data_IF_919504946052
#
_entry.id   IF_919504946052
#
_cell.length_a   1.000
_cell.length_b   1.000
_cell.length_c   1.000
_cell.angle_alpha   90.00
_cell.angle_beta   90.00
_cell.angle_gamma   90.00
#
_symmetry.space_group_name_H-M   'P 1'
#
loop_
_entity.id
_entity.type
_entity.pdbx_description
1 polymer ?
#
# COMPACT_ATOMS: atom_id res chain seq x y z
N UNK A 1 -42.50 -1.27 15.73
CA UNK A 1 -43.55 -2.66 16.85
C UNK A 1 -43.84 -3.68 15.40
N UNK A 2 -43.01 -4.71 15.95
CA UNK A 2 -43.56 -5.80 15.47
C UNK A 2 -43.78 -6.14 14.02
N UNK A 3 -43.66 -7.01 12.98
CA UNK A 3 -42.67 -8.64 13.64
C UNK A 3 -42.88 -9.56 12.26
N UNK A 4 -42.00 -10.43 12.20
CA UNK A 4 -41.95 -11.81 11.10
C UNK A 4 -42.50 -11.89 9.78
N UNK A 5 -41.92 -12.53 8.70
CA UNK A 5 -41.00 -13.39 9.03
C UNK A 5 -41.30 -14.36 7.72
N UNK A 6 -40.03 -15.17 7.07
CA UNK A 6 -39.71 -16.31 6.77
C UNK A 6 -38.94 -17.82 6.83
N UNK A 7 -39.76 -18.44 7.51
CA UNK A 7 -39.53 -19.63 7.43
C UNK A 7 -38.97 -20.24 5.79
N UNK A 8 -38.11 -21.03 5.71
CA UNK A 8 -38.17 -22.55 5.75
C UNK A 8 -37.63 -23.57 5.83
N UNK A 9 -37.70 -24.19 6.79
CA UNK A 9 -37.15 -25.89 6.96
C UNK A 9 -36.99 -26.48 5.56
N UNK A 10 -36.09 -26.89 5.43
CA UNK A 10 -35.44 -28.51 5.13
C UNK A 10 -34.51 -28.88 5.49
N UNK A 11 -34.79 -30.36 6.22
CA UNK A 11 -34.93 -31.97 5.92
C UNK A 11 -33.52 -31.89 5.47
N UNK A 12 -32.84 -32.44 6.26
CA UNK A 12 -32.67 -34.23 6.69
C UNK A 12 -31.84 -34.52 5.69
N UNK A 13 -30.65 -35.46 6.38
CA UNK A 13 -30.28 -36.64 5.72
C UNK A 13 -28.71 -37.27 6.88
N UNK A 14 -29.12 -38.24 7.38
CA UNK A 14 -28.38 -39.29 8.08
C UNK A 14 -27.21 -39.14 7.34
N UNK A 15 -26.02 -39.66 7.71
CA UNK A 15 -25.57 -41.13 7.96
C UNK A 15 -24.04 -41.76 7.67
N UNK A 16 -23.33 -42.38 8.34
CA UNK A 16 -22.04 -43.03 8.15
C UNK A 16 -21.27 -42.88 8.75
N UNK A 17 -20.20 -43.37 10.03
CA UNK A 17 -19.56 -43.10 10.99
C UNK A 17 -18.10 -43.61 9.83
N UNK A 18 -17.30 -42.97 10.40
CA UNK A 18 -15.64 -43.55 9.97
C UNK A 18 -14.84 -43.57 11.51
N UNK A 19 -14.82 -44.67 11.98
CA UNK A 19 -13.58 -45.02 12.74
C UNK A 19 -12.87 -45.02 11.98
N UNK A 20 -11.41 -44.03 12.39
CA UNK A 20 -10.07 -44.19 11.92
C UNK A 20 -9.30 -43.81 13.02
N UNK A 21 -8.34 -44.52 13.02
CA UNK A 21 -7.26 -45.22 14.52
C UNK A 21 -6.51 -43.61 14.29
N UNK A 22 -5.48 -42.95 15.54
CA UNK A 22 -4.37 -42.64 15.90
C UNK A 22 -3.36 -41.87 14.44
N UNK A 23 -3.34 -40.93 14.40
CA UNK A 23 -2.21 -39.85 14.24
C UNK A 23 -1.78 -39.33 15.08
N UNK A 24 -0.92 -39.69 15.72
CA UNK A 24 -0.09 -38.24 17.11
C UNK A 24 -0.87 -37.10 16.87
N UNK A 25 -1.01 -36.46 17.70
CA UNK A 25 -0.89 -34.86 17.72
C UNK A 25 0.33 -33.86 17.79
N UNK A 26 0.91 -33.64 16.49
CA UNK A 26 2.21 -32.76 16.14
C UNK A 26 2.32 -32.18 17.75
N UNK A 27 3.92 -31.67 17.84
CA UNK A 27 3.87 -31.18 19.07
C UNK A 27 3.47 -29.64 19.22
N UNK A 28 2.65 -29.33 19.96
CA UNK A 28 2.50 -27.94 20.67
C UNK A 28 3.72 -26.79 20.16
N UNK A 29 3.66 -26.56 19.31
CA UNK A 29 4.53 -25.17 18.48
C UNK A 29 3.61 -24.13 19.07
N UNK A 30 3.83 -23.54 20.52
CA UNK A 30 4.02 -22.41 21.11
C UNK A 30 3.03 -21.47 20.09
N UNK A 31 2.42 -20.80 20.55
CA UNK A 31 1.65 -19.61 20.32
C UNK A 31 2.87 -18.53 21.39
N UNK A 32 3.66 -18.55 20.11
CA UNK A 32 3.88 -16.90 19.94
C UNK A 32 3.00 -15.97 19.17
N UNK A 33 2.04 -15.26 19.77
CA UNK A 33 2.26 -13.94 20.16
C UNK A 33 2.22 -12.82 18.97
N UNK A 34 1.13 -12.24 18.38
CA UNK A 34 1.52 -11.36 18.06
C UNK A 34 2.06 -10.84 16.47
N UNK A 35 2.13 -11.06 15.59
CA UNK A 35 2.93 -10.55 14.49
C UNK A 35 2.55 -9.57 14.12
N UNK A 36 3.10 -8.45 15.59
CA UNK A 36 2.75 -7.11 15.88
C UNK A 36 2.91 -6.31 14.03
N UNK A 37 2.00 -4.89 13.94
CA UNK A 37 2.11 -4.12 12.71
C UNK A 37 3.73 -3.79 12.84
N UNK A 38 4.46 -4.32 12.16
CA UNK A 38 5.85 -3.68 12.20
C UNK A 38 5.63 -2.81 11.43
N UNK A 39 5.27 -1.67 11.31
CA UNK A 39 6.45 -1.24 10.23
C UNK A 39 7.30 -0.86 10.42
N UNK A 40 7.93 -2.06 10.06
CA UNK A 40 9.36 -1.80 9.47
C UNK A 40 9.64 -1.53 7.53
N UNK A 41 9.79 -0.23 7.75
CA UNK A 41 9.95 0.39 6.87
C UNK A 41 10.70 -0.61 5.50
N UNK A 42 10.16 -1.37 4.84
CA UNK A 42 11.14 -2.27 4.62
C UNK A 42 11.21 -1.58 2.93
N UNK A 43 12.27 -0.77 3.03
CA UNK A 43 12.72 -0.32 1.81
C UNK A 43 13.32 -1.55 0.59
N UNK A 44 12.60 -1.28 -0.26
CA UNK A 44 12.44 -1.97 -1.37
C UNK A 44 12.92 -1.50 -2.90
N UNK A 45 14.33 -2.56 -3.99
CA UNK A 45 14.81 -2.26 -4.65
C UNK A 45 13.71 -2.18 -5.99
N UNK A 46 13.27 -1.99 -6.91
CA UNK A 46 12.71 -1.83 -8.22
C UNK A 46 13.33 -1.76 -9.45
N UNK A 47 12.61 -1.91 -10.51
CA UNK A 47 13.10 -1.31 -12.26
C UNK A 47 12.27 -1.14 -12.88
N UNK A 48 12.09 -0.06 -13.65
CA UNK A 48 11.23 0.48 -13.98
C UNK A 48 11.80 1.55 -14.77
N UNK A 49 11.18 1.63 -16.74
CA UNK A 49 12.05 2.46 -17.17
C UNK A 49 13.53 2.64 -17.88
N UNK A 50 14.09 1.60 -17.35
CA UNK A 50 15.65 1.34 -16.97
C UNK A 50 16.58 1.94 -16.56
N UNK A 51 15.47 2.84 -15.06
CA UNK A 51 16.12 3.04 -14.34
C UNK A 51 15.90 2.56 -12.55
N UNK A 52 16.69 1.93 -11.67
CA UNK A 52 16.56 1.88 -10.67
C UNK A 52 15.96 2.14 -9.10
N UNK A 53 14.89 1.85 -9.03
CA UNK A 53 14.12 2.89 -7.76
C UNK A 53 14.40 2.04 -6.45
N UNK A 54 14.69 2.87 -5.25
CA UNK A 54 14.35 2.23 -4.07
C UNK A 54 13.10 2.58 -3.28
N UNK A 55 12.37 1.94 -3.38
CA UNK A 55 10.70 2.42 -2.41
C UNK A 55 10.60 1.80 -1.15
N UNK A 56 10.33 3.31 -0.14
CA UNK A 56 9.80 2.84 0.76
C UNK A 56 8.13 2.19 0.90
N UNK A 57 7.59 2.66 -0.07
CA UNK A 57 5.81 2.22 -0.54
C UNK A 57 6.64 1.02 -1.45
N UNK A 58 5.67 -0.22 -1.43
CA UNK A 58 5.74 -1.45 -2.20
C UNK A 58 5.27 -0.90 -3.43
N UNK A 59 5.70 -1.49 -4.04
CA UNK A 59 5.55 -1.32 -5.85
C UNK A 59 5.68 -2.83 -6.06
N UNK A 60 4.43 -3.66 -6.26
CA UNK A 60 3.95 -5.27 -6.87
C UNK A 60 3.73 -5.03 -8.32
N UNK A 61 3.85 -3.58 -8.77
CA UNK A 61 3.44 -3.68 -10.15
C UNK A 61 4.92 -3.85 -10.96
N UNK A 62 6.13 -3.39 -10.01
CA UNK A 62 7.26 -3.12 -10.42
C UNK A 62 8.10 -4.78 -10.38
N UNK A 63 8.60 -4.27 -11.52
CA UNK A 63 9.88 -5.31 -11.53
C UNK A 63 10.78 -5.68 -10.40
N UNK A 64 10.98 -6.78 -9.70
CA UNK A 64 12.04 -6.14 -8.07
C UNK A 64 13.48 -6.43 -8.49
N UNK A 65 14.74 -5.56 -7.87
CA UNK A 65 15.58 -5.54 -8.30
C UNK A 65 16.55 -6.20 -7.63
N UNK A 66 17.80 -7.07 -7.41
CA UNK A 66 18.54 -7.44 -5.86
C UNK A 66 19.52 -6.10 -6.33
N UNK A 67 19.61 -4.98 -6.99
CA UNK A 67 21.15 -4.07 -6.72
C UNK A 67 20.82 -3.45 -5.66
N UNK A 68 21.97 -2.42 -5.61
CA UNK A 68 22.00 -1.90 -4.40
C UNK A 68 22.63 0.06 -4.42
N UNK A 69 22.24 0.18 -5.67
CA UNK A 69 22.22 1.42 -5.78
C UNK A 69 20.94 1.60 -6.57
N UNK A 70 20.33 3.33 -6.43
CA UNK A 70 19.23 3.66 -6.97
C UNK A 70 19.08 4.87 -7.56
N UNK A 71 18.43 4.98 -8.63
CA UNK A 71 18.61 6.09 -9.32
C UNK A 71 17.92 7.03 -8.85
N UNK A 72 16.40 6.50 -8.48
CA UNK A 72 15.45 7.13 -7.85
C UNK A 72 15.01 6.60 -6.61
N UNK A 73 14.88 7.44 -5.87
CA UNK A 73 14.18 7.40 -4.00
C UNK A 73 13.03 7.75 -3.93
N UNK A 74 12.21 6.84 -3.53
CA UNK A 74 10.92 7.02 -3.17
C UNK A 74 10.54 6.76 -1.67
N UNK A 75 10.20 7.78 -0.65
CA UNK A 75 10.17 7.96 0.33
C UNK A 75 8.95 8.58 0.82
N UNK A 76 8.28 8.36 2.08
CA UNK A 76 7.17 8.63 2.79
C UNK A 76 7.47 10.03 4.07
N UNK A 77 7.26 11.03 3.70
CA UNK A 77 7.86 12.07 4.62
C UNK A 77 6.35 13.34 4.22
N UNK A 78 6.60 14.30 5.50
CA UNK A 78 6.05 15.33 5.41
C UNK A 78 5.99 16.32 4.32
N UNK A 79 5.14 16.98 3.80
CA UNK A 79 5.69 18.26 2.57
C UNK A 79 5.12 19.39 3.32
N UNK A 80 6.68 20.00 3.28
CA UNK A 80 5.79 21.82 3.76
C UNK A 80 5.59 22.46 2.48
N UNK A 81 4.10 22.41 2.47
CA UNK A 81 3.19 22.94 1.47
C UNK A 81 3.79 25.04 1.43
N UNK A 82 4.17 24.79 0.36
CA UNK A 82 3.48 26.54 -0.37
C UNK A 82 2.37 27.07 -0.01
N UNK A 83 2.22 28.16 0.22
CA UNK A 83 1.05 28.32 0.82
C UNK A 83 0.02 28.46 -0.27
N UNK A 84 0.57 28.83 -1.81
CA UNK A 84 -0.12 28.80 -2.99
C UNK A 84 -0.84 27.30 -3.28
N UNK A 85 -0.54 26.31 -2.91
CA UNK A 85 -1.05 25.10 -3.22
C UNK A 85 -2.13 24.56 -2.26
N UNK A 86 -2.48 25.71 -1.17
CA UNK A 86 -3.08 25.15 -0.23
C UNK A 86 -5.11 25.86 -1.11
N UNK A 87 -4.89 26.39 -1.42
CA UNK A 87 -6.19 27.90 -2.38
C UNK A 87 -6.95 26.53 -3.32
N UNK A 88 -7.77 25.78 -2.86
CA UNK A 88 -9.30 25.38 -4.15
C UNK A 88 -9.27 24.78 -5.47
N UNK A 89 -8.29 23.96 -5.35
CA UNK A 89 -8.10 23.23 -6.40
C UNK A 89 -8.36 21.43 -6.28
N UNK A 90 -9.38 20.14 -6.93
CA UNK A 90 -9.15 19.29 -6.50
C UNK A 90 -7.55 18.62 -6.69
N UNK A 91 -7.47 19.29 -7.59
CA UNK A 91 -5.64 18.90 -8.50
C UNK A 91 -4.93 20.30 -8.27
N UNK A 92 -3.80 19.70 -7.90
CA UNK A 92 -2.90 21.03 -8.49
C UNK A 92 -1.41 20.16 -8.64
N UNK A 93 -0.88 21.03 -9.77
CA UNK A 93 0.92 20.97 -10.68
C UNK A 93 0.95 22.72 -9.84
N UNK A 94 2.72 22.51 -9.41
CA UNK A 94 3.29 23.76 -9.46
C UNK A 94 4.89 23.02 -9.63
N UNK A 95 5.61 23.79 -10.55
CA UNK A 95 7.15 22.84 -10.40
C UNK A 95 7.76 24.85 -10.93
N UNK A 96 8.74 24.21 -10.54
CA UNK A 96 10.07 24.80 -10.53
C UNK A 96 11.05 23.63 -11.46
N UNK A 97 12.23 24.70 -12.45
CA UNK A 97 13.64 24.00 -12.70
C UNK A 97 14.03 22.91 -11.89
N UNK A 98 14.12 22.83 -10.88
CA UNK A 98 14.58 21.61 -9.49
C UNK A 98 13.06 21.02 -8.98
N UNK A 99 12.15 21.17 -8.71
CA UNK A 99 10.87 20.58 -8.03
C UNK A 99 10.04 20.69 -8.82
N UNK A 100 8.67 19.42 -8.21
CA UNK A 100 7.82 19.38 -9.43
C UNK A 100 6.47 18.57 -8.21
N UNK A 101 5.85 19.79 -7.34
CA UNK A 101 5.13 19.09 -6.66
C UNK A 101 3.46 18.83 -7.43
N UNK A 102 2.77 17.91 -7.01
CA UNK A 102 2.01 17.12 -7.71
C UNK A 102 0.99 17.04 -6.38
N UNK A 103 -0.41 17.40 -6.37
CA UNK A 103 -1.38 17.32 -5.05
C UNK A 103 -2.41 16.88 -6.01
N UNK A 104 -3.26 16.02 -5.35
CA UNK A 104 -4.13 15.67 -5.51
C UNK A 104 -5.22 15.51 -4.25
N UNK A 105 -6.61 15.86 -4.24
CA UNK A 105 -7.40 16.06 -3.10
C UNK A 105 -8.01 14.22 -2.57
N UNK A 106 -7.74 13.33 -3.53
CA UNK A 106 -7.61 11.94 -3.10
C UNK A 106 -6.95 11.11 -2.67
N UNK A 107 -5.68 11.93 -2.88
CA UNK A 107 -4.15 10.95 -2.94
C UNK A 107 -3.65 11.73 -2.03
N UNK A 108 -3.27 13.04 -1.96
CA UNK A 108 -2.07 13.66 -1.03
C UNK A 108 -1.34 14.37 -1.70
N UNK A 109 -0.15 14.66 -1.29
CA UNK A 109 0.88 15.38 -1.99
C UNK A 109 2.20 14.62 -2.20
N UNK A 110 2.70 14.93 -4.11
CA UNK A 110 4.06 13.86 -4.55
C UNK A 110 4.87 15.18 -4.56
N UNK A 111 5.91 15.33 -3.72
CA UNK A 111 7.22 15.94 -4.37
C UNK A 111 8.65 16.18 -4.72
N UNK A 112 8.75 16.12 -5.98
CA UNK A 112 9.84 15.94 -6.65
C UNK A 112 10.83 16.60 -6.81
N UNK A 113 12.20 16.40 -6.12
CA UNK A 113 13.18 16.98 -6.25
C UNK A 113 14.55 16.63 -6.86
N UNK A 114 14.95 16.97 -8.01
CA UNK A 114 16.28 17.04 -8.45
C UNK A 114 16.08 15.75 -9.67
N UNK A 115 14.82 15.52 -9.71
CA UNK A 115 14.90 14.46 -10.74
C UNK A 115 14.97 13.30 -10.14
N UNK A 116 15.79 12.56 -8.66
CA UNK A 116 16.33 11.70 -8.40
C UNK A 116 15.37 11.10 -6.55
N UNK A 117 14.92 12.30 -6.25
CA UNK A 117 13.86 11.83 -5.08
C UNK A 117 12.71 12.59 -5.37
N UNK A 118 11.63 11.64 -4.60
CA UNK A 118 10.29 11.22 -4.47
C UNK A 118 9.80 11.35 -2.96
N UNK A 119 9.29 12.21 -2.49
CA UNK A 119 8.53 12.80 -1.25
C UNK A 119 7.18 12.53 -1.58
N UNK A 120 6.68 11.56 -0.59
CA UNK A 120 5.32 11.03 -0.45
C UNK A 120 4.57 11.02 0.45
N UNK A 121 3.60 12.22 0.75
CA UNK A 121 2.58 12.82 1.83
C UNK A 121 0.90 11.97 1.06
N UNK A 122 0.87 10.99 2.02
CA UNK A 122 -0.56 10.51 1.57
C UNK A 122 -1.81 11.33 2.48
N UNK A 123 -2.46 11.34 1.97
CA UNK A 123 -3.82 11.46 2.44
C UNK A 123 -3.89 10.38 3.72
N UNK A 124 -4.73 10.61 5.08
CA UNK A 124 -5.17 9.45 6.01
C UNK A 124 -5.46 8.22 6.01
N UNK A 125 -6.49 8.67 4.90
CA UNK A 125 -7.36 8.01 4.41
C UNK A 125 -7.58 7.32 3.39
N UNK A 126 -6.46 7.22 2.27
CA UNK A 126 -6.02 6.74 0.96
C UNK A 126 -5.46 5.66 0.96
N UNK A 127 -6.40 4.83 -0.07
CA UNK A 127 -6.01 3.53 -0.57
C UNK A 127 -4.37 3.30 -1.08
N UNK A 128 -3.70 2.12 -0.56
CA UNK A 128 -2.20 2.11 -1.28
C UNK A 128 -2.33 2.08 -2.42
N UNK A 129 -3.40 1.58 -3.32
CA UNK A 129 -3.26 0.85 -4.72
C UNK A 129 -3.52 2.05 -5.44
N UNK A 130 -4.62 3.17 -4.81
CA UNK A 130 -5.00 4.61 -5.30
C UNK A 130 -3.86 5.42 -5.69
N UNK A 131 -2.96 5.12 -3.98
CA UNK A 131 -1.61 6.21 -4.38
C UNK A 131 -0.52 6.03 -4.98
N UNK A 132 -0.34 4.56 -5.72
CA UNK A 132 0.21 3.53 -6.74
C UNK A 132 0.01 4.13 -7.90
N UNK A 133 -0.96 4.59 -8.25
CA UNK A 133 -1.73 5.03 -9.41
C UNK A 133 -0.95 6.34 -10.02
N UNK A 134 -0.86 7.02 -8.67
CA UNK A 134 -0.64 8.30 -8.86
C UNK A 134 1.04 8.67 -8.81
N UNK A 135 1.48 7.59 -8.76
CA UNK A 135 3.20 7.06 -7.99
C UNK A 135 3.50 6.65 -9.59
N UNK A 136 3.20 6.26 -9.79
CA UNK A 136 3.34 5.05 -10.72
C UNK A 136 3.33 6.00 -12.13
N UNK A 137 2.28 6.40 -12.43
CA UNK A 137 1.78 7.15 -13.65
C UNK A 137 2.99 8.96 -13.42
N UNK A 138 1.91 9.53 -13.12
CA UNK A 138 2.40 10.83 -13.20
C UNK A 138 3.37 11.71 -12.96
N UNK A 139 4.48 10.78 -11.55
CA UNK A 139 5.27 11.01 -10.72
C UNK A 139 6.70 10.67 -11.32
N UNK A 140 6.54 9.36 -12.10
CA UNK A 140 7.59 8.48 -12.87
C UNK A 140 8.14 8.61 -14.05
#
# INVERSE_FOLDING_TARGET
>A
MAAVGFEPRAREAEALGASASLINPPPERSMNTTRSLHTESTTSFYQAYGLTIRSQIPLPELIASPAASADITIRRDTIARPPELAQSSERCLWSTPDEACLFWADAGTILVRGGDELIVEPLPHVDEQVLRIYLLGPAL
#
